data_IF_783680576363
#
_entry.id   IF_783680576363
#
_cell.length_a   1.000
_cell.length_b   1.000
_cell.length_c   1.000
_cell.angle_alpha   90.00
_cell.angle_beta   90.00
_cell.angle_gamma   90.00
#
_symmetry.space_group_name_H-M   'P 1'
#
loop_
_entity.id
_entity.type
_entity.pdbx_description
1 polymer ?
#
# COMPACT_ATOMS: atom_id res chain seq x y z
N UNK A 1 -7.68 -15.23 9.37
CA UNK A 1 -6.93 -13.66 9.31
C UNK A 1 -5.59 -13.90 8.52
N UNK A 2 -5.45 -13.33 7.05
CA UNK A 2 -5.08 -13.58 5.86
C UNK A 2 -3.51 -12.52 6.03
N UNK A 3 -2.87 -13.21 6.29
CA UNK A 3 -1.07 -12.79 5.98
C UNK A 3 -0.74 -12.00 4.61
N UNK A 4 -1.24 -11.73 3.59
CA UNK A 4 -1.41 -11.44 2.41
C UNK A 4 -1.72 -10.09 1.37
N UNK A 5 -2.55 -9.11 2.43
CA UNK A 5 -2.44 -8.18 1.96
C UNK A 5 -1.69 -7.10 1.79
N UNK A 6 -1.47 -6.44 0.31
CA UNK A 6 -0.74 -5.23 -0.46
C UNK A 6 -1.40 -4.45 -1.27
N UNK A 7 -0.27 -3.51 -1.43
CA UNK A 7 -0.60 -2.48 -2.47
C UNK A 7 -0.53 -2.89 -3.72
N UNK A 8 -1.22 -2.56 -4.48
CA UNK A 8 -1.08 -2.59 -6.29
C UNK A 8 -0.84 -1.67 -6.38
N UNK A 9 -0.27 -0.86 -7.77
CA UNK A 9 -0.57 0.71 -8.11
C UNK A 9 -1.26 0.44 -9.55
N UNK A 10 -2.11 1.54 -9.91
CA UNK A 10 -2.48 2.02 -11.49
C UNK A 10 -2.02 3.32 -11.49
N UNK A 11 -0.78 3.27 -12.62
CA UNK A 11 -0.63 4.83 -13.28
C UNK A 11 -1.93 5.86 -14.45
N UNK A 12 -1.83 6.71 -14.41
CA UNK A 12 -2.71 7.12 -15.33
C UNK A 12 -1.69 7.38 -16.61
N UNK A 13 -1.54 6.51 -17.36
CA UNK A 13 -0.53 6.78 -18.53
C UNK A 13 -1.10 7.40 -19.60
N UNK A 14 -2.51 7.73 -19.86
CA UNK A 14 -3.17 7.98 -20.93
C UNK A 14 -3.90 9.93 -19.99
N UNK A 15 -5.09 9.84 -21.23
CA UNK A 15 -5.24 11.20 -21.22
C UNK A 15 -6.54 11.12 -20.58
N UNK A 16 -7.65 9.97 -20.71
CA UNK A 16 -8.79 10.14 -20.09
C UNK A 16 -9.07 9.19 -18.62
N UNK A 17 -9.08 10.03 -16.99
CA UNK A 17 -8.93 9.04 -16.27
C UNK A 17 -10.27 8.48 -16.16
N UNK A 18 -11.05 8.52 -16.44
CA UNK A 18 -12.72 7.81 -16.64
C UNK A 18 -12.61 6.69 -17.66
N UNK A 19 -11.88 6.35 -18.51
CA UNK A 19 -10.88 5.46 -19.76
C UNK A 19 -10.48 4.11 -18.86
N UNK A 20 -10.90 3.05 -18.70
CA UNK A 20 -9.99 1.93 -18.20
C UNK A 20 -8.57 2.04 -19.13
N UNK A 21 -8.77 1.91 -20.13
CA UNK A 21 -7.57 1.52 -21.28
C UNK A 21 -6.54 3.14 -20.64
N UNK A 22 -6.63 3.89 -20.42
CA UNK A 22 -6.25 4.83 -20.11
C UNK A 22 -5.36 5.40 -18.78
N UNK A 23 -4.98 3.40 -17.89
CA UNK A 23 -4.61 3.06 -16.97
C UNK A 23 -3.28 1.74 -16.83
N UNK A 24 -2.43 2.31 -16.62
CA UNK A 24 -1.01 1.10 -16.64
C UNK A 24 -1.11 0.49 -15.12
N UNK A 25 -1.58 -0.67 -15.08
CA UNK A 25 -1.40 -1.64 -13.77
C UNK A 25 0.35 -2.10 -13.74
N UNK A 26 0.85 -1.55 -12.66
CA UNK A 26 2.17 -2.15 -11.79
C UNK A 26 1.57 -3.48 -12.06
N UNK A 27 2.60 -4.40 -12.83
CA UNK A 27 2.40 -5.77 -12.84
C UNK A 27 3.49 -6.41 -12.32
N UNK A 28 4.63 -6.35 -12.11
CA UNK A 28 5.85 -7.04 -11.49
C UNK A 28 5.65 -7.25 -9.51
N UNK A 29 4.55 -7.32 -9.24
CA UNK A 29 4.23 -7.76 -8.04
C UNK A 29 3.55 -6.83 -7.24
N UNK A 30 3.48 -6.57 -5.97
CA UNK A 30 3.19 -5.64 -4.84
C UNK A 30 4.16 -4.42 -4.89
N UNK A 31 3.31 -3.13 -4.56
CA UNK A 31 4.54 -1.72 -4.67
C UNK A 31 4.72 -1.48 -2.86
N UNK A 32 3.90 -2.15 -2.30
CA UNK A 32 4.33 -2.00 -0.97
C UNK A 32 3.64 -3.75 0.08
N UNK A 33 3.99 -3.86 0.73
CA UNK A 33 3.89 -5.45 1.45
C UNK A 33 4.93 -5.31 2.15
N UNK A 34 4.52 -6.68 3.60
CA UNK A 34 5.18 -7.12 4.65
C UNK A 34 6.51 -7.05 4.93
N UNK A 35 6.99 -6.31 5.66
CA UNK A 35 8.44 -6.74 6.00
C UNK A 35 8.69 -6.27 7.78
N UNK A 36 9.92 -6.43 8.20
CA UNK A 36 10.40 -6.39 9.86
C UNK A 36 9.20 -6.66 10.69
N UNK A 37 8.63 -7.30 10.65
CA UNK A 37 7.27 -8.03 11.36
C UNK A 37 6.08 -7.12 11.37
N UNK A 38 5.88 -5.95 10.18
CA UNK A 38 4.63 -5.49 9.92
C UNK A 38 3.93 -6.57 8.73
N UNK A 39 2.97 -6.73 9.03
CA UNK A 39 2.11 -7.88 7.96
C UNK A 39 0.81 -6.91 7.48
N UNK A 40 0.39 -7.80 6.18
CA UNK A 40 -1.09 -6.82 5.59
C UNK A 40 -0.83 -5.19 5.48
N UNK A 41 0.33 -4.63 4.84
CA UNK A 41 0.20 -3.38 5.14
C UNK A 41 -1.02 -2.84 3.70
N UNK A 42 -1.36 -2.14 4.51
CA UNK A 42 -3.21 -1.81 3.24
C UNK A 42 -3.43 -0.34 3.87
N UNK A 43 -5.11 -0.21 2.83
CA UNK A 43 -5.83 0.95 3.30
C UNK A 43 -5.35 2.20 3.47
N UNK A 44 -4.51 2.54 2.36
CA UNK A 44 -3.38 3.77 2.75
C UNK A 44 -3.87 5.20 1.85
N UNK A 45 -3.44 6.13 2.72
CA UNK A 45 -3.88 7.79 2.17
C UNK A 45 -2.54 8.71 2.30
N UNK A 46 -2.20 9.64 1.30
CA UNK A 46 -1.22 10.77 1.07
C UNK A 46 -1.63 11.76 2.11
N UNK A 47 -0.56 12.03 3.05
CA UNK A 47 -0.59 13.22 3.35
C UNK A 47 0.33 14.17 4.12
N UNK A 48 0.17 15.49 3.62
CA UNK A 48 1.49 16.17 3.27
C UNK A 48 1.50 16.58 4.66
N UNK A 49 3.27 16.72 5.56
CA UNK A 49 3.16 17.72 6.92
C UNK A 49 3.58 18.37 7.00
N UNK A 50 3.55 19.46 7.97
CA UNK A 50 3.15 21.14 8.08
C UNK A 50 5.75 21.45 7.27
N UNK A 51 6.20 20.42 7.13
CA UNK A 51 7.44 20.48 6.99
C UNK A 51 7.33 20.45 5.05
N UNK A 52 5.94 20.44 4.59
CA UNK A 52 5.85 19.85 3.26
C UNK A 52 5.90 18.10 2.21
N UNK A 53 6.60 17.46 3.58
CA UNK A 53 7.02 16.26 3.60
C UNK A 53 5.48 15.49 2.76
N UNK A 54 5.62 14.50 1.98
CA UNK A 54 4.36 13.40 1.73
C UNK A 54 4.50 12.20 2.31
N UNK A 55 3.85 11.76 3.04
CA UNK A 55 3.61 10.10 3.93
C UNK A 55 2.83 9.18 3.42
N UNK A 56 2.98 8.27 3.23
CA UNK A 56 2.18 7.30 2.28
C UNK A 56 1.74 6.90 4.15
N UNK A 57 0.63 6.62 4.72
CA UNK A 57 0.26 6.28 5.60
C UNK A 57 -0.80 4.93 5.87
N UNK A 58 -0.80 4.30 6.44
CA UNK A 58 -1.57 2.28 6.28
C UNK A 58 -1.71 2.29 7.31
N UNK A 59 -2.38 0.95 7.38
CA UNK A 59 -2.97 -0.02 8.35
C UNK A 59 -2.10 -0.93 8.28
N UNK A 60 -1.55 -1.45 9.06
CA UNK A 60 -0.71 -3.03 9.44
C UNK A 60 -1.00 -3.81 10.67
N UNK A 61 -0.76 -5.08 10.61
CA UNK A 61 -1.02 -5.89 11.66
C UNK A 61 0.87 -6.57 12.14
N UNK A 62 0.49 -6.08 13.28
CA UNK A 62 1.95 -6.69 13.95
C UNK A 62 1.54 -7.70 15.18
N UNK A 63 2.12 -8.82 14.74
CA UNK A 63 1.92 -10.18 15.38
C UNK A 63 2.60 -10.01 17.03
N UNK A 64 1.88 -10.66 18.12
CA UNK A 64 2.93 -10.57 19.41
C UNK A 64 4.26 -11.12 19.28
N UNK A 65 4.66 -10.18 19.50
CA UNK A 65 6.27 -10.96 19.82
C UNK A 65 6.34 -12.39 20.68
N UNK A 66 5.43 -12.54 21.58
CA UNK A 66 5.43 -13.43 22.80
C UNK A 66 4.54 -14.35 22.65
N UNK A 67 4.76 -16.00 22.75
CA UNK A 67 3.75 -16.90 22.53
C UNK A 67 3.51 -16.93 24.17
N UNK A 68 2.15 -17.35 23.99
CA UNK A 68 1.22 -17.31 24.71
C UNK A 68 1.18 -18.75 25.68
N UNK A 69 1.89 -18.82 26.76
CA UNK A 69 2.65 -19.78 28.14
C UNK A 69 0.81 -20.32 27.67
#
# INVERSE_FOLDING_TARGET
MGTGYSLGSLELTGSNPLSASSWTKYNNGPIFKAAFGNYAPGHNGFFTAPSGNVYNVSYTQVLPQYPVY
#
